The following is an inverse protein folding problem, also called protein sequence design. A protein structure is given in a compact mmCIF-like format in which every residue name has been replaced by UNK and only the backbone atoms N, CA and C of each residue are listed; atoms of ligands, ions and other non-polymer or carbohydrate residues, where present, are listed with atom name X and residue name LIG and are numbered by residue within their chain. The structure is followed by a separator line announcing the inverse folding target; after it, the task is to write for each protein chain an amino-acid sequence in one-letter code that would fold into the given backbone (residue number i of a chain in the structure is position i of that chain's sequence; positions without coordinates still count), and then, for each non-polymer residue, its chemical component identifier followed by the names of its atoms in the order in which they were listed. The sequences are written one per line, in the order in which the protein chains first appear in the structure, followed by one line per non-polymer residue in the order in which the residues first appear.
data_IF_404609056516
#
_entry.id   IF_404609056516
#
_cell.length_a   1.000
_cell.length_b   1.000
_cell.length_c   1.000
_cell.angle_alpha   90.00
_cell.angle_beta   90.00
_cell.angle_gamma   90.00
#
_symmetry.space_group_name_H-M   'P 1'
#
loop_
_entity.id
_entity.type
_entity.pdbx_description
1 polymer ?
#
# COMPACT_ATOMS: atom_id res chain seq x y z
N UNK A 1 1.66 -8.19 22.69
CA UNK A 1 1.14 -7.44 21.20
C UNK A 1 1.17 -6.28 21.28
N UNK A 2 1.16 -5.80 19.73
CA UNK A 2 1.35 -4.17 19.52
C UNK A 2 -0.45 -3.46 19.95
N UNK A 3 -0.08 -2.30 20.27
CA UNK A 3 -1.45 -1.67 20.44
C UNK A 3 -2.06 -0.70 19.27
N UNK A 4 -2.97 -0.67 18.66
CA UNK A 4 -3.75 -0.36 17.68
C UNK A 4 -4.81 0.46 18.13
N UNK A 5 -3.95 1.80 17.28
CA UNK A 5 -5.45 2.33 16.91
C UNK A 5 -5.96 2.67 15.45
N UNK A 6 -7.14 2.93 15.43
CA UNK A 6 -7.77 3.11 14.43
C UNK A 6 -8.02 4.71 13.64
N UNK A 7 -7.89 5.48 13.12
CA UNK A 7 -8.41 6.38 12.66
C UNK A 7 -9.17 5.99 10.71
N UNK A 8 -10.59 7.00 11.53
CA UNK A 8 -11.74 6.49 9.95
C UNK A 8 -12.27 8.23 9.50
N UNK A 9 -12.69 8.39 8.62
CA UNK A 9 -13.29 9.60 8.80
C UNK A 9 -15.14 9.43 9.01
N UNK A 10 -15.36 8.05 8.84
CA UNK A 10 -17.04 7.68 8.99
C UNK A 10 -17.00 7.47 10.07
N UNK A 11 -17.50 8.31 10.94
CA UNK A 11 -18.30 8.15 11.97
C UNK A 11 -18.94 7.25 12.65
N UNK A 12 -20.08 6.30 11.67
CA UNK A 12 -20.37 4.98 11.73
C UNK A 12 -19.01 4.01 11.41
N UNK A 13 -18.72 4.06 10.61
CA UNK A 13 -17.00 2.97 11.05
C UNK A 13 -16.40 3.05 12.25
N UNK A 14 -16.37 4.04 12.80
CA UNK A 14 -15.81 4.05 14.06
C UNK A 14 -16.70 3.61 15.54
N UNK A 15 -17.99 4.45 15.47
CA UNK A 15 -19.07 3.70 16.58
C UNK A 15 -18.87 2.21 16.18
N UNK A 16 -18.99 1.25 15.00
CA UNK A 16 -18.99 -0.08 15.26
C UNK A 16 -17.99 -1.03 15.19
N UNK A 17 -17.01 -0.12 14.89
CA UNK A 17 -15.80 -0.91 15.62
C UNK A 17 -15.34 -0.83 17.52
N UNK A 18 -15.67 0.31 18.08
CA UNK A 18 -15.41 0.66 19.38
C UNK A 18 -16.91 -0.09 20.44
N UNK A 19 -17.72 -0.60 19.87
CA UNK A 19 -18.88 -1.67 20.23
C UNK A 19 -17.66 -2.89 20.72
N UNK A 20 -17.57 -3.49 19.74
CA UNK A 20 -16.74 -4.88 19.68
C UNK A 20 -15.00 -4.50 19.94
N UNK A 21 -14.71 -3.28 19.87
CA UNK A 21 -12.64 -3.40 19.33
C UNK A 21 -11.84 -4.48 18.70
N UNK A 22 -12.74 -5.20 18.13
CA UNK A 22 -12.06 -6.19 17.45
C UNK A 22 -12.08 -6.67 15.72
N UNK A 23 -11.68 -6.87 15.11
CA UNK A 23 -11.77 -7.41 13.91
C UNK A 23 -11.24 -8.83 13.32
N UNK A 24 -12.14 -9.42 12.75
CA UNK A 24 -12.63 -11.02 12.57
C UNK A 24 -11.58 -11.31 11.22
N UNK A 25 -10.42 -12.00 10.90
CA UNK A 25 -9.87 -12.16 10.07
C UNK A 25 -10.53 -13.88 9.49
N UNK A 26 -10.71 -13.46 8.12
CA UNK A 26 -11.00 -14.62 7.46
C UNK A 26 -10.65 -15.52 5.90
N UNK A 27 -10.29 -16.44 6.13
CA UNK A 27 -9.96 -17.34 4.65
C UNK A 27 -8.17 -17.31 4.97
N UNK A 28 -7.14 -16.42 4.34
CA UNK A 28 -5.71 -17.17 4.04
C UNK A 28 -5.16 -16.97 5.32
N UNK A 29 -6.24 -16.16 6.50
CA UNK A 29 -5.99 -16.04 7.89
C UNK A 29 -7.13 -15.82 8.44
N UNK A 30 -7.19 -16.84 9.26
CA UNK A 30 -7.96 -16.83 10.18
C UNK A 30 -7.75 -16.53 11.77
N UNK A 31 -8.41 -15.74 12.17
CA UNK A 31 -7.78 -15.01 13.57
C UNK A 31 -9.40 -13.36 13.76
N UNK A 32 -9.02 -13.04 15.05
CA UNK A 32 -9.42 -12.06 15.43
C UNK A 32 -8.23 -10.87 16.09
N UNK A 33 -7.94 -9.96 15.71
CA UNK A 33 -7.18 -8.96 16.01
C UNK A 33 -8.31 -8.16 17.32
N UNK A 34 -6.98 -7.15 18.30
CA UNK A 34 -7.86 -6.30 19.05
C UNK A 34 -7.61 -4.75 18.62
N UNK A 35 -8.56 -3.98 18.95
CA UNK A 35 -8.17 -2.45 18.69
C UNK A 35 -7.92 -1.93 20.18
N UNK A 36 -7.21 -0.77 20.66
CA UNK A 36 -7.46 0.19 21.85
C UNK A 36 -8.75 0.87 21.49
N UNK A 37 -9.00 1.18 20.33
CA UNK A 37 -9.95 2.40 20.27
C UNK A 37 -9.82 2.66 18.57
N UNK A 38 -11.77 3.23 18.21
CA UNK A 38 -10.96 3.86 16.85
C UNK A 38 -11.47 5.25 17.19
N UNK A 39 -11.32 6.31 16.31
CA UNK A 39 -11.53 7.50 16.45
C UNK A 39 -11.83 8.48 14.80
N UNK A 40 -12.56 9.46 14.93
CA UNK A 40 -12.71 10.70 13.55
C UNK A 40 -11.32 11.85 14.05
N UNK A 41 -11.05 12.08 15.24
CA UNK A 41 -9.50 12.76 15.43
C UNK A 41 -8.44 12.15 15.10
N UNK A 42 -7.70 13.04 13.93
CA UNK A 42 -6.43 12.16 13.62
C UNK A 42 -5.87 12.07 14.92
N UNK A 43 -5.63 13.78 15.41
CA UNK A 43 -4.47 13.75 16.50
C UNK A 43 -4.87 12.79 17.83
N UNK A 44 -5.94 12.23 17.66
CA UNK A 44 -5.83 11.77 19.36
C UNK A 44 -5.92 10.30 18.56
N UNK A 45 -5.61 9.48 17.50
CA UNK A 45 -5.16 8.62 17.14
C UNK A 45 -3.78 8.73 16.81
N UNK A 46 -3.15 9.48 16.85
CA UNK A 46 -1.92 10.09 16.33
C UNK A 46 -1.15 9.69 18.15
N UNK A 47 -1.82 10.20 18.83
CA UNK A 47 -0.92 10.65 20.37
C UNK A 47 -0.38 9.67 21.21
N UNK A 48 0.91 9.55 21.42
CA UNK A 48 1.08 8.30 21.80
C UNK A 48 1.74 7.21 20.98
N UNK A 49 1.50 7.24 19.66
CA UNK A 49 1.77 6.31 18.28
C UNK A 49 3.36 6.98 17.49
N UNK A 50 4.18 5.27 17.96
CA UNK A 50 5.53 5.70 17.48
C UNK A 50 5.52 4.85 15.99
N UNK A 51 4.51 4.22 15.56
CA UNK A 51 4.61 3.94 14.66
C UNK A 51 2.78 4.34 13.72
N UNK A 52 2.90 4.88 12.49
CA UNK A 52 1.85 5.39 12.03
C UNK A 52 1.61 4.28 10.42
N UNK A 53 0.93 3.85 10.25
CA UNK A 53 0.74 3.10 8.76
C UNK A 53 -0.53 3.88 7.98
N UNK A 54 -0.29 4.33 7.04
CA UNK A 54 -1.28 5.27 6.26
C UNK A 54 -1.60 4.36 4.99
N UNK A 55 -2.71 3.60 5.40
CA UNK A 55 -3.22 2.48 4.54
C UNK A 55 -5.08 3.28 3.55
N UNK A 56 -4.28 3.95 2.37
CA UNK A 56 -5.24 4.70 1.94
C UNK A 56 -5.13 4.91 0.37
N UNK A 57 -5.91 4.64 -0.59
CA UNK A 57 -5.36 5.52 -1.85
C UNK A 57 -5.02 6.30 -1.99
N UNK A 58 -3.75 6.41 -2.96
CA UNK A 58 -2.68 7.75 -3.55
C UNK A 58 -3.64 8.99 -3.44
N UNK A 59 -4.63 8.94 -4.36
CA UNK A 59 -5.34 10.36 -4.03
C UNK A 59 -5.44 10.65 -3.30
N UNK A 60 -5.81 10.66 -1.85
CA UNK A 60 -5.88 10.73 -0.55
C UNK A 60 -4.63 10.96 0.03
N UNK A 61 -3.29 10.87 -0.66
CA UNK A 61 -2.47 11.06 0.75
C UNK A 61 -1.82 12.50 0.97
N UNK A 62 -1.72 13.50 0.11
CA UNK A 62 -1.71 14.56 0.08
C UNK A 62 -2.43 15.16 1.24
N UNK A 63 -3.94 15.13 1.37
CA UNK A 63 -4.91 15.66 2.04
C UNK A 63 -5.30 15.00 2.96
N UNK A 64 -4.30 13.71 3.48
CA UNK A 64 -4.16 13.18 5.24
C UNK A 64 -3.27 13.83 5.71
N UNK A 65 -1.85 14.00 4.77
CA UNK A 65 -0.58 14.41 4.85
C UNK A 65 -0.47 15.84 5.69
N UNK A 66 -1.48 16.54 4.58
CA UNK A 66 -1.77 18.20 5.68
C UNK A 66 -2.46 17.95 6.70
N UNK A 67 -3.93 16.61 7.18
CA UNK A 67 -3.72 16.63 8.47
C UNK A 67 -2.84 15.89 9.31
N UNK A 68 -2.40 14.99 8.98
CA UNK A 68 -1.23 14.32 10.12
C UNK A 68 -0.26 15.19 10.64
N UNK A 69 0.16 16.35 9.81
CA UNK A 69 1.54 17.24 9.66
C UNK A 69 1.50 18.03 11.44
N UNK A 70 0.22 18.51 11.72
CA UNK A 70 0.36 19.42 12.83
C UNK A 70 0.40 18.36 14.27
N UNK A 71 0.18 17.30 14.11
CA UNK A 71 0.67 16.40 14.90
C UNK A 71 1.50 15.57 15.21
N UNK A 72 2.33 15.44 14.25
CA UNK A 72 3.78 14.47 13.88
C UNK A 72 4.83 15.17 15.03
N UNK A 73 5.60 14.57 14.93
CA UNK A 73 6.63 14.70 16.60
C UNK A 73 8.01 13.37 16.25
N UNK A 74 8.74 14.30 16.72
CA UNK A 74 10.61 13.45 16.71
C UNK A 74 10.15 11.98 17.22
N UNK A 75 11.14 11.46 16.17
CA UNK A 75 10.86 9.30 16.45
C UNK A 75 9.78 8.85 15.57
N UNK A 76 8.71 9.20 15.08
CA UNK A 76 7.83 8.81 14.86
C UNK A 76 8.41 8.41 13.35
N UNK A 77 7.98 6.88 12.66
CA UNK A 77 7.50 6.68 11.51
C UNK A 77 6.44 6.42 11.04
N UNK A 78 6.03 7.02 9.81
CA UNK A 78 4.77 7.28 8.66
C UNK A 78 5.50 6.09 7.53
N UNK A 79 4.75 4.45 7.92
CA UNK A 79 4.97 4.31 6.32
C UNK A 79 3.61 4.15 5.07
N UNK A 80 3.92 4.64 4.33
CA UNK A 80 2.83 5.12 2.89
C UNK A 80 2.77 3.36 2.75
N UNK A 81 1.59 2.90 3.09
CA UNK A 81 1.00 1.31 2.28
C UNK A 81 0.25 0.87 2.18
N UNK A 82 -0.44 1.21 0.66
CA UNK A 82 1.33 1.68 -0.69
C UNK A 82 1.55 2.90 -0.67
N UNK A 83 2.81 3.58 -0.94
CA UNK A 83 2.90 4.60 -1.47
C UNK A 83 2.43 5.13 -3.16
N UNK A 84 2.11 3.95 -3.35
CA UNK A 84 2.07 4.48 -5.25
C UNK A 84 3.25 4.84 -5.68
N UNK A 85 2.97 5.67 -6.91
CA UNK A 85 4.66 6.58 -7.30
C UNK A 85 4.81 7.84 -6.60
N UNK A 86 6.03 8.00 -6.25
CA UNK A 86 6.27 8.77 -5.36
C UNK A 86 5.98 9.80 -4.29
N UNK A 87 4.78 8.49 -3.79
CA UNK A 87 4.09 8.98 -2.51
C UNK A 87 4.73 9.22 -1.33
N UNK A 88 6.06 9.23 -0.80
CA UNK A 88 6.78 9.69 -0.16
C UNK A 88 7.77 10.96 -0.29
N UNK A 89 7.78 11.11 -1.53
CA UNK A 89 8.27 12.46 -1.67
C UNK A 89 7.13 13.15 -1.86
N UNK A 90 5.69 13.19 -2.26
CA UNK A 90 4.60 14.21 -2.30
C UNK A 90 4.17 14.28 -0.74
N UNK A 91 4.55 13.51 -0.06
CA UNK A 91 4.31 13.69 1.82
C UNK A 91 5.35 14.48 2.55
N UNK A 92 6.81 14.33 2.04
CA UNK A 92 7.73 15.38 2.29
C UNK A 92 7.05 16.65 2.37
N UNK A 93 7.06 16.33 0.37
CA UNK A 93 6.80 18.25 0.16
C UNK A 93 6.13 18.92 1.14
N UNK A 94 5.05 18.33 2.12
CA UNK A 94 3.79 18.61 2.28
C UNK A 94 4.30 19.03 4.10
N UNK A 95 5.07 18.35 4.31
CA UNK A 95 5.49 18.44 5.51
C UNK A 95 6.73 19.80 5.54
N UNK A 96 7.24 19.90 4.00
CA UNK A 96 8.05 21.31 4.01
C UNK A 96 7.38 22.44 3.94
N UNK A 97 6.10 22.58 3.31
CA UNK A 97 5.37 23.42 2.81
C UNK A 97 4.66 23.89 3.87
N UNK A 98 3.98 23.27 5.18
CA UNK A 98 3.50 23.23 6.18
C UNK A 98 4.59 23.88 7.34
N UNK A 99 5.71 23.42 7.36
CA UNK A 99 7.15 24.09 7.92
C UNK A 99 7.34 23.09 9.07
N UNK A 100 6.90 22.05 8.83
CA UNK A 100 7.43 20.83 10.06
C UNK A 100 8.66 20.52 10.20
N UNK A 101 8.86 20.50 11.49
CA UNK A 101 10.34 20.37 11.62
C UNK A 101 10.74 19.11 12.69
N UNK A 102 9.73 18.43 12.50
CA UNK A 102 9.47 17.06 13.34
C UNK A 102 10.43 15.93 12.52
N UNK A 103 11.51 15.61 13.50
CA UNK A 103 12.48 14.58 13.28
C UNK A 103 11.55 13.34 12.76
N UNK A 104 10.77 12.85 11.76
CA UNK A 104 10.23 11.60 10.95
C UNK A 104 10.44 10.99 10.45
N UNK A 105 10.73 9.73 10.38
CA UNK A 105 11.26 8.80 8.96
C UNK A 105 9.80 8.49 8.03
N UNK A 106 9.72 8.98 6.67
CA UNK A 106 8.77 8.90 6.03
C UNK A 106 9.42 7.71 5.17
N UNK A 107 8.46 6.69 5.79
CA UNK A 107 8.98 4.66 4.73
C UNK A 107 7.43 4.80 3.72
N UNK A 108 7.92 3.80 2.72
CA UNK A 108 7.37 3.53 1.37
C UNK A 108 7.64 2.61 0.90
N UNK A 109 5.49 1.68 1.05
CA UNK A 109 6.00 0.62 0.68
C UNK A 109 5.40 0.84 -0.88
N UNK A 110 6.01 -0.50 -1.63
CA UNK A 110 5.92 -0.75 -3.35
C UNK A 110 4.23 -0.63 -3.54
N UNK A 111 3.65 -1.91 -2.79
CA UNK A 111 2.62 -2.07 -3.03
C UNK A 111 1.82 -2.61 -1.32
N UNK A 112 0.39 -3.09 -1.21
CA UNK A 112 -0.14 -3.85 -0.40
C UNK A 112 0.11 -4.99 0.23
N UNK A 113 0.43 -5.51 1.40
CA UNK A 113 1.15 -6.45 2.02
C UNK A 113 -0.17 -7.70 1.55
N UNK A 114 -1.37 -6.98 2.20
CA UNK A 114 -2.36 -7.64 1.71
C UNK A 114 -3.39 -7.71 0.82
N UNK A 115 -3.98 -8.78 -0.17
CA UNK A 115 -5.00 -8.67 -0.84
C UNK A 115 -6.17 -9.70 0.19
N UNK A 116 -7.00 -8.06 0.20
CA UNK A 116 -8.18 -8.19 1.11
C UNK A 116 -9.23 -7.49 0.14
N UNK A 117 -10.34 -8.07 1.10
CA UNK A 117 -11.90 -6.68 1.05
C UNK A 117 -12.56 -7.23 2.57
N UNK A 118 -13.83 -5.76 2.83
CA UNK A 118 -14.37 -5.75 3.99
C UNK A 118 -15.50 -6.01 3.36
N UNK A 119 -15.90 -7.18 4.24
CA UNK A 119 -17.23 -7.77 4.12
C UNK A 119 -18.52 -6.65 4.97
N UNK A 120 -18.30 -5.91 6.28
CA UNK A 120 -18.70 -5.63 7.04
C UNK A 120 -17.81 -4.95 7.98
N UNK A 121 -17.74 -3.52 8.72
CA UNK A 121 -16.72 -3.09 9.26
C UNK A 121 -16.85 -4.31 10.73
N UNK A 122 -15.39 -4.41 10.58
CA UNK A 122 -14.77 -5.13 11.76
C UNK A 122 -14.86 -6.69 11.17
N UNK A 123 -15.10 -7.00 10.30
CA UNK A 123 -14.54 -8.74 9.52
C UNK A 123 -13.81 -8.07 8.36
N UNK A 124 -13.00 -8.91 7.78
CA UNK A 124 -12.37 -8.72 6.62
C UNK A 124 -11.79 -9.96 5.83
N UNK A 125 -11.36 -10.22 4.84
CA UNK A 125 -11.81 -11.21 4.22
C UNK A 125 -10.01 -11.42 3.78
N UNK A 126 -9.64 -11.80 3.96
CA UNK A 126 -8.16 -11.90 3.11
C UNK A 126 -7.53 -13.17 2.43
N UNK A 127 -7.57 -12.73 1.22
CA UNK A 127 -7.23 -14.07 0.32
C UNK A 127 -5.79 -14.01 -0.09
N UNK A 128 -5.08 -13.44 0.27
CA UNK A 128 -3.63 -13.52 0.00
C UNK A 128 -2.65 -12.92 1.06
N UNK A 129 -1.22 -13.32 1.54
CA UNK A 129 -0.25 -12.54 1.69
C UNK A 129 0.76 -12.17 1.22
N UNK A 130 1.69 -11.58 0.01
CA UNK A 130 2.66 -11.30 -0.54
C UNK A 130 3.80 -11.93 0.63
N UNK A 131 4.79 -12.56 -0.19
CA UNK A 131 5.79 -13.27 0.51
C UNK A 131 6.54 -12.16 0.74
N UNK A 132 6.81 -11.38 -0.04
CA UNK A 132 7.66 -10.29 0.51
C UNK A 132 7.26 -8.81 -0.26
N UNK A 133 7.49 -7.51 0.73
CA UNK A 133 6.86 -6.48 0.02
C UNK A 133 8.49 -5.38 -0.20
N UNK A 134 9.04 -4.71 -0.87
CA UNK A 134 10.09 -4.04 -0.90
C UNK A 134 9.39 -2.12 0.42
N UNK A 135 10.21 -1.66 0.97
CA UNK A 135 9.89 -0.42 1.58
C UNK A 135 11.68 0.26 1.76
N UNK A 136 11.25 1.30 1.63
CA UNK A 136 12.45 2.25 1.82
C UNK A 136 11.88 3.61 2.84
N UNK A 137 13.13 4.16 3.18
CA UNK A 137 12.89 5.58 3.59
C UNK A 137 13.10 6.58 2.91
N UNK A 138 12.70 7.33 3.32
CA UNK A 138 12.76 9.30 2.57
C UNK A 138 13.44 10.08 3.75
N UNK A 139 14.69 10.19 4.04
CA UNK A 139 15.89 10.27 3.43
C UNK A 139 16.23 8.51 3.57
N UNK A 140 16.94 7.92 2.08
CA UNK A 140 17.38 6.52 2.89
C UNK A 140 18.61 6.27 3.43
N UNK A 141 19.17 7.11 3.93
CA UNK A 141 19.78 7.33 5.50
C UNK A 141 18.96 6.82 6.43
N UNK A 142 17.82 7.18 6.36
CA UNK A 142 17.03 6.28 7.75
C UNK A 142 16.36 4.79 7.36
N UNK A 143 16.79 4.39 6.38
CA UNK A 143 16.33 2.59 6.35
C UNK A 143 16.45 2.32 7.40
N UNK A 144 17.55 2.12 8.28
CA UNK A 144 17.91 1.23 9.58
C UNK A 144 16.47 1.65 10.48
N UNK A 145 16.12 2.62 10.67
CA UNK A 145 15.37 3.32 11.42
C UNK A 145 14.06 2.70 11.56
N UNK A 146 13.60 2.82 10.00
CA UNK A 146 12.22 1.98 9.12
C UNK A 146 12.81 0.41 9.55
N UNK A 147 13.49 0.07 9.30
CA UNK A 147 13.75 -1.91 9.70
C UNK A 147 13.47 -1.70 11.41
N UNK A 148 13.96 -1.21 12.07
CA UNK A 148 13.73 -1.41 13.56
C UNK A 148 12.25 -0.73 13.63
N UNK A 149 11.50 0.05 13.21
CA UNK A 149 10.28 -0.13 13.21
C UNK A 149 9.14 -0.80 12.77
N UNK A 150 9.54 -0.99 11.44
CA UNK A 150 8.48 -2.06 10.92
C UNK A 150 8.79 -3.48 10.49
N UNK A 151 9.80 -3.90 9.72
CA UNK A 151 10.65 -4.99 9.80
C UNK A 151 10.69 -6.20 10.90
N UNK A 152 11.11 -5.56 11.77
CA UNK A 152 11.34 -6.54 13.07
C UNK A 152 10.09 -6.37 13.81
N UNK A 153 8.83 -5.90 13.09
CA UNK A 153 7.28 -6.63 13.84
C UNK A 153 6.54 -7.32 12.99
N UNK A 154 6.89 -6.63 11.47
CA UNK A 154 6.15 -6.98 10.41
C UNK A 154 7.08 -7.63 8.81
N UNK A 155 7.70 -8.81 9.29
CA UNK A 155 8.72 -9.78 9.01
C UNK A 155 8.63 -9.83 7.17
N UNK A 156 7.27 -9.55 6.84
CA UNK A 156 7.00 -9.07 5.17
C UNK A 156 7.30 -8.35 4.44
N UNK A 157 7.98 -7.42 5.50
CA UNK A 157 8.91 -6.06 4.84
C UNK A 157 10.09 -6.01 5.11
N UNK A 158 10.44 -6.05 3.55
CA UNK A 158 12.00 -6.18 2.83
C UNK A 158 12.42 -4.42 2.52
N UNK A 159 13.87 -4.57 3.32
CA UNK A 159 14.64 -2.89 2.87
C UNK A 159 14.73 -3.57 1.62
N UNK A 160 14.88 -2.09 0.78
CA UNK A 160 15.08 -2.03 -0.54
C UNK A 160 15.90 -0.41 -0.64
N UNK A 161 17.21 0.03 -1.47
CA UNK A 161 17.81 0.95 -1.17
C UNK A 161 17.27 2.03 -0.83
N UNK A 162 16.13 2.86 -1.57
CA UNK A 162 15.45 4.39 -1.70
C UNK A 162 14.18 4.13 -1.88
N UNK A 163 13.14 5.00 -2.39
CA UNK A 163 11.87 5.44 -2.10
C UNK A 163 11.65 5.87 -4.14
N UNK A 164 12.33 5.41 -4.86
CA UNK A 164 12.48 5.62 -6.13
C UNK A 164 12.59 4.09 -6.41
N UNK A 165 12.90 3.32 -6.41
CA UNK A 165 13.00 1.63 -6.37
C UNK A 165 11.74 1.20 -5.93
N UNK A 166 10.91 1.41 -4.66
CA UNK A 166 9.26 1.48 -4.40
C UNK A 166 8.70 2.37 -5.61
N UNK A 167 8.89 3.34 -5.37
CA UNK A 167 8.07 3.34 -6.75
C UNK A 167 7.73 3.07 -8.23
N UNK A 168 9.23 2.53 -8.40
CA UNK A 168 9.20 2.30 -10.12
C UNK A 168 8.32 0.51 -9.45
N UNK A 169 8.78 -0.23 -8.74
CA UNK A 169 8.20 -1.44 -8.22
C UNK A 169 6.74 -1.39 -7.71
N UNK A 170 5.89 -0.15 -8.25
CA UNK A 170 4.37 0.02 -8.25
C UNK A 170 4.14 -0.81 -9.12
N UNK A 171 3.79 -2.06 -9.54
CA UNK A 171 3.10 -2.94 -10.59
C UNK A 171 1.66 -2.17 -11.01
N UNK A 172 0.97 -1.46 -10.02
CA UNK A 172 -0.47 -1.37 -10.14
C UNK A 172 -0.72 -0.85 -11.18
N UNK A 173 0.18 0.56 -11.70
CA UNK A 173 0.42 1.03 -13.03
C UNK A 173 0.35 0.25 -14.01
N UNK A 174 1.16 -0.88 -13.77
CA UNK A 174 0.91 -1.33 -15.52
C UNK A 174 -0.69 -2.69 -15.40
N UNK A 175 -0.58 -2.97 -14.35
CA UNK A 175 -1.96 -3.97 -13.79
C UNK A 175 -3.40 -2.99 -14.29
N UNK A 176 -3.41 -1.97 -13.85
CA UNK A 176 -4.14 -1.07 -13.66
C UNK A 176 -5.08 -0.70 -15.28
N UNK A 177 -3.93 0.05 -15.49
CA UNK A 177 -4.04 1.38 -16.53
C UNK A 177 -4.52 0.92 -17.86
N UNK A 178 -3.54 -0.01 -18.28
CA UNK A 178 -3.70 -1.05 -19.67
C UNK A 178 -5.32 -1.62 -19.85
N UNK A 179 -5.69 -2.28 -18.84
CA UNK A 179 -6.34 -3.78 -18.59
C UNK A 179 -7.84 -2.56 -18.41
N UNK A 180 -7.68 -1.93 -17.71
CA UNK A 180 -9.37 -0.85 -17.77
C UNK A 180 -9.47 0.14 -19.01
N UNK A 181 -8.33 0.51 -19.83
CA UNK A 181 -8.68 1.19 -20.95
C UNK A 181 -8.94 0.65 -22.39
N UNK A 182 -8.25 -0.60 -22.13
CA UNK A 182 -8.25 -2.00 -23.16
C UNK A 182 -9.81 -2.48 -23.40
N UNK A 183 -10.76 -2.11 -21.86
CA UNK A 183 -11.86 -3.12 -21.95
C UNK A 183 -13.14 -1.82 -21.74
N UNK A 184 -12.97 -1.07 -21.57
CA UNK A 184 -13.69 0.22 -21.09
C UNK A 184 -15.05 -0.30 -22.09
N UNK A 185 -15.27 -0.62 -23.16
CA UNK A 185 -16.92 -0.80 -23.57
C UNK A 185 -17.45 -1.97 -23.18
N UNK A 186 -16.70 -3.26 -22.39
CA UNK A 186 -17.04 -4.12 -21.36
C UNK A 186 -17.65 -3.17 -20.44
N UNK A 187 -16.68 -2.55 -19.77
CA UNK A 187 -16.94 -2.01 -18.22
C UNK A 187 -17.99 -1.37 -18.86
N UNK A 188 -18.49 -0.34 -19.59
CA UNK A 188 -19.41 0.80 -19.53
C UNK A 188 -20.68 0.41 -20.41
N UNK A 189 -20.37 -1.19 -20.73
CA UNK A 189 -21.71 -2.34 -21.46
C UNK A 189 -22.95 -1.67 -20.11
N UNK A 190 -24.03 -1.32 -21.56
CA UNK A 190 -25.77 -1.24 -20.55
C UNK A 190 -26.00 -2.88 -21.49
N UNK A 191 -26.96 -3.76 -20.77
CA UNK A 191 -26.79 -4.07 -19.36
C UNK A 191 -25.34 -3.80 -18.72
N UNK A 192 -24.93 -4.37 -17.86
CA UNK A 192 -23.39 -4.54 -16.95
C UNK A 192 -23.51 -6.18 -17.55
N UNK A 193 -22.39 -6.22 -17.69
CA UNK A 193 -21.65 -7.25 -17.97
C UNK A 193 -21.19 -8.72 -16.64
N UNK A 194 -20.92 -9.43 -16.08
CA UNK A 194 -20.36 -9.82 -15.30
C UNK A 194 -19.27 -10.31 -15.99
N UNK A 195 -18.07 -9.80 -15.10
CA UNK A 195 -16.37 -9.83 -15.70
C UNK A 195 -15.83 -9.90 -14.45
N UNK A 196 -14.51 -10.75 -14.40
CA UNK A 196 -13.82 -10.86 -13.56
C UNK A 196 -12.28 -10.10 -13.88
N UNK A 197 -12.15 -9.05 -13.08
CA UNK A 197 -11.10 -8.02 -14.42
C UNK A 197 -10.17 -8.31 -14.49
N UNK A 198 -9.03 -9.66 -13.42
CA UNK A 198 -8.22 -10.03 -14.07
C UNK A 198 -7.75 -11.19 -14.45
N UNK A 199 -9.17 -12.36 -14.43
CA UNK A 199 -9.23 -13.44 -15.40
C UNK A 199 -9.96 -13.13 -16.94
N UNK A 200 -10.74 -12.29 -16.76
CA UNK A 200 -11.53 -12.19 -18.07
C UNK A 200 -11.16 -10.72 -19.00
N UNK A 201 -10.39 -10.02 -17.83
CA UNK A 201 -9.94 -8.31 -18.09
C UNK A 201 -8.38 -8.24 -19.15
N UNK A 202 -7.58 -9.43 -18.69
CA UNK A 202 -6.28 -9.81 -18.86
C UNK A 202 -5.99 -10.74 -20.04
N UNK A 203 -6.90 -10.27 -21.22
CA UNK A 203 -6.53 -11.30 -22.54
C UNK A 203 -5.36 -11.98 -22.37
N UNK A 204 -4.36 -12.98 -23.51
CA UNK A 204 -3.12 -12.79 -23.82
C UNK A 204 -2.56 -11.69 -24.44
N UNK A 205 -3.51 -11.20 -25.19
CA UNK A 205 -3.20 -9.69 -26.31
C UNK A 205 -3.08 -8.37 -25.19
N UNK A 206 -4.08 -8.05 -24.03
CA UNK A 206 -3.73 -7.73 -23.22
C UNK A 206 -2.42 -7.75 -22.32
N UNK A 207 -2.12 -9.27 -21.80
CA UNK A 207 -1.11 -9.70 -21.59
C UNK A 207 0.26 -9.05 -21.92
N UNK A 208 0.19 -9.06 -23.09
CA UNK A 208 1.46 -9.13 -23.93
C UNK A 208 1.64 -7.16 -24.45
N UNK A 209 0.60 -6.39 -24.24
CA UNK A 209 0.22 -5.07 -24.01
C UNK A 209 0.92 -4.79 -22.78
N UNK A 210 0.78 -5.29 -21.31
CA UNK A 210 1.04 -5.27 -20.26
C UNK A 210 2.95 -5.51 -20.19
N UNK A 211 3.13 -6.34 -20.55
CA UNK A 211 4.35 -7.00 -20.77
C UNK A 211 5.52 -5.77 -21.71
N UNK A 212 4.70 -5.35 -22.70
CA UNK A 212 5.57 -4.04 -23.42
C UNK A 212 5.41 -2.70 -22.72
N UNK A 213 4.37 -2.35 -21.89
CA UNK A 213 4.50 -1.21 -20.93
C UNK A 213 5.79 -1.49 -20.01
N UNK A 214 5.74 -2.42 -19.15
CA UNK A 214 6.54 -3.44 -17.80
C UNK A 214 8.21 -2.98 -18.72
N UNK A 215 8.69 -2.77 -20.23
CA UNK A 215 9.86 -2.86 -21.08
C UNK A 215 10.31 -1.68 -20.45
N UNK A 216 9.52 -0.45 -20.18
CA UNK A 216 9.28 0.89 -20.68
C UNK A 216 10.00 1.28 -18.96
N UNK A 217 9.24 0.29 -18.34
CA UNK A 217 9.57 0.60 -16.85
C UNK A 217 10.66 -0.01 -16.16
N UNK A 218 10.98 -0.60 -16.98
CA UNK A 218 12.72 -1.85 -17.03
C UNK A 218 13.82 -0.53 -17.32
N UNK A 219 13.51 -0.11 -18.58
CA UNK A 219 13.96 0.68 -19.32
C UNK A 219 14.36 1.82 -18.28
N UNK A 220 13.54 2.69 -17.62
CA UNK A 220 13.47 4.02 -16.41
C UNK A 220 14.73 2.80 -15.47
N UNK A 221 14.28 2.40 -14.87
CA UNK A 221 14.91 1.50 -13.35
C UNK A 221 16.23 1.41 -14.46
N UNK A 222 16.87 0.89 -14.74
CA UNK A 222 18.16 1.08 -15.56
C UNK A 222 18.41 2.00 -16.15
N UNK A 223 17.93 3.14 -16.39
CA UNK A 223 18.25 4.54 -16.77
C UNK A 223 18.79 5.05 -15.24
N UNK A 224 18.01 5.21 -14.17
CA UNK A 224 18.10 5.77 -12.49
C UNK A 224 19.57 4.46 -12.26
N UNK A 225 20.00 3.12 -12.61
CA UNK A 225 21.10 2.37 -12.07
C UNK A 225 20.32 1.45 -11.64
N UNK A 226 19.12 1.01 -11.13
CA UNK A 226 18.16 0.12 -10.75
C UNK A 226 18.33 -1.17 -11.54
N UNK A 227 18.10 -2.29 -10.67
CA UNK A 227 17.80 -2.89 -11.14
C UNK A 227 16.55 -4.04 -10.66
N UNK A 228 15.07 -3.97 -11.91
CA UNK A 228 13.91 -4.50 -11.39
C UNK A 228 13.55 -5.59 -12.13
N UNK A 229 12.94 -6.61 -11.98
CA UNK A 229 12.49 -7.59 -11.96
C UNK A 229 11.57 -7.21 -12.73
N UNK A 230 10.66 -7.81 -13.89
CA UNK A 230 9.68 -7.95 -14.82
C UNK A 230 8.48 -7.99 -13.95
N UNK A 231 7.37 -7.92 -14.21
CA UNK A 231 5.85 -7.93 -13.71
C UNK A 231 6.07 -9.30 -13.52
N UNK A 232 6.08 -10.43 -14.48
CA UNK A 232 5.75 -11.43 -14.24
C UNK A 232 6.34 -12.09 -13.19
N UNK A 233 7.64 -11.79 -13.29
CA UNK A 233 8.68 -12.28 -12.19
C UNK A 233 8.41 -11.93 -10.71
N UNK A 234 7.69 -10.67 -10.77
CA UNK A 234 7.48 -9.75 -9.66
C UNK A 234 6.05 -10.48 -9.05
N UNK A 235 5.03 -10.72 -9.77
CA UNK A 235 4.44 -11.98 -9.53
C UNK A 235 4.19 -12.93 -9.23
N UNK A 236 5.51 -14.06 -9.96
CA UNK A 236 5.42 -15.31 -9.60
C UNK A 236 6.53 -15.37 -7.65
N UNK A 237 7.10 -14.39 -7.71
CA UNK A 237 7.66 -14.30 -6.01
C UNK A 237 6.59 -13.67 -5.23
N UNK A 238 6.00 -12.64 -5.32
CA UNK A 238 4.79 -12.16 -4.49
C UNK A 238 3.64 -13.19 -4.38
N UNK A 239 3.26 -14.29 -4.92
CA UNK A 239 2.07 -14.92 -5.12
C UNK A 239 2.55 -16.70 -4.78
N UNK A 240 3.78 -16.60 -4.59
CA UNK A 240 4.21 -18.21 -5.48
C UNK A 240 3.64 -18.96 -6.41
N UNK A 241 3.23 -18.55 -7.56
CA UNK A 241 2.72 -18.54 -8.65
C UNK A 241 3.42 -19.56 -9.55
N UNK A 242 3.48 -21.09 -10.06
CA UNK A 242 4.12 -21.50 -11.06
C UNK A 242 3.80 -20.99 -12.33
N UNK A 243 5.29 -21.17 -13.34
CA UNK A 243 5.92 -20.72 -13.92
C UNK A 243 4.55 -20.84 -15.49
N UNK A 244 3.69 -21.35 -14.97
CA UNK A 244 2.64 -21.28 -16.26
C UNK A 244 1.67 -20.62 -16.15
N UNK A 245 1.38 -19.67 -15.07
CA UNK A 245 0.48 -18.94 -15.12
C UNK A 245 1.11 -17.75 -16.22
N UNK A 246 0.70 -17.81 -17.32
CA UNK A 246 0.50 -17.14 -18.51
C UNK A 246 -0.19 -15.36 -17.96
N UNK A 247 0.14 -14.08 -18.26
CA UNK A 247 -0.50 -12.83 -17.65
C UNK A 247 -2.19 -13.02 -18.21
#
# INVERSE_FOLDING_TARGET
GQKVRLYDVMQKTVDELNETKTIALHHAVEGVGTIEFATTDIGEAMDGADNIILVLPSIYHESMARKMVPHLRDGQVVLLHPEASCGAIAFRKVMKEMGCTADVVIGAACTLLYSTRIQKNGEVYIFGIKNAVPIAALPATDNARLAAAICDVMHWFVLTDNVLMTSIDNLNAMMHGAPMILNTSRIEADPPQDYLYYHDGITPSIGKFVETMDKERIAIAKALGFHQRTIREEYIDMYSCGDETTP
#
